data_IF_299991974971
#
_entry.id   IF_299991974971
#
_cell.length_a   1.000
_cell.length_b   1.000
_cell.length_c   1.000
_cell.angle_alpha   90.00
_cell.angle_beta   90.00
_cell.angle_gamma   90.00
#
_symmetry.space_group_name_H-M   'P 1'
#
loop_
_entity.id
_entity.type
_entity.pdbx_description
1 polymer ?
#
# COMPACT_ATOMS: atom_id res chain seq x y z
N UNK A 1 26.99 -7.15 20.54
CA UNK A 1 25.68 -7.51 19.66
C UNK A 1 25.43 -6.57 18.76
N UNK A 2 25.04 -6.93 17.19
CA UNK A 2 24.63 -5.81 16.86
C UNK A 2 22.68 -6.40 16.48
N UNK A 3 22.20 -5.35 17.14
CA UNK A 3 20.51 -5.95 16.70
C UNK A 3 20.20 -4.45 15.37
N UNK A 4 19.78 -5.28 14.41
CA UNK A 4 18.70 -5.11 13.75
C UNK A 4 17.19 -5.10 13.54
N UNK A 5 16.53 -4.28 13.71
CA UNK A 5 14.71 -4.15 13.17
C UNK A 5 14.42 -4.85 12.00
N UNK A 6 13.66 -5.46 12.23
CA UNK A 6 12.61 -5.86 10.70
C UNK A 6 11.38 -5.82 10.42
N UNK A 7 10.89 -5.21 9.48
CA UNK A 7 9.52 -5.48 9.76
C UNK A 7 8.60 -5.67 8.23
N UNK A 8 8.56 -6.90 8.33
CA UNK A 8 7.47 -7.58 6.97
C UNK A 8 6.27 -7.58 7.78
N UNK A 9 5.83 -7.83 6.55
CA UNK A 9 4.11 -7.92 6.64
C UNK A 9 3.63 -9.11 5.74
N UNK A 10 2.25 -9.56 6.40
CA UNK A 10 1.83 -11.17 6.26
C UNK A 10 2.60 -12.48 4.43
N UNK A 11 2.18 -10.92 3.56
CA UNK A 11 2.31 -11.42 2.30
C UNK A 11 4.12 -11.92 1.90
N UNK A 12 4.99 -11.98 2.80
CA UNK A 12 6.09 -12.94 2.88
C UNK A 12 5.74 -14.47 2.97
N UNK A 13 4.69 -14.59 3.49
CA UNK A 13 4.21 -16.26 2.81
C UNK A 13 4.28 -16.37 1.40
N UNK A 14 4.16 -15.66 0.37
CA UNK A 14 3.88 -15.73 -0.79
C UNK A 14 5.00 -15.29 -1.47
N UNK A 15 6.02 -14.58 -0.71
CA UNK A 15 7.03 -13.98 -1.45
C UNK A 15 6.95 -12.33 -1.86
N UNK A 16 6.06 -11.65 -1.51
CA UNK A 16 5.67 -10.48 -1.58
C UNK A 16 5.43 -9.31 -0.43
N UNK A 17 6.42 -9.79 0.77
CA UNK A 17 6.48 -8.67 1.57
C UNK A 17 7.25 -7.21 1.26
N UNK A 18 7.10 -6.50 0.99
CA UNK A 18 8.06 -5.60 1.57
C UNK A 18 8.66 -5.11 2.68
N UNK A 19 9.78 -5.41 3.63
CA UNK A 19 10.28 -5.52 4.55
C UNK A 19 11.00 -4.34 4.73
N UNK A 20 10.84 -3.01 5.79
CA UNK A 20 11.52 -2.32 6.86
C UNK A 20 12.42 -3.06 7.41
N UNK A 21 14.04 -3.06 6.79
CA UNK A 21 15.09 -3.38 8.00
C UNK A 21 15.92 -1.86 8.32
N UNK A 22 16.92 -1.55 9.36
CA UNK A 22 17.14 -0.96 10.30
C UNK A 22 18.49 -1.19 11.30
N UNK A 23 19.36 -0.99 11.27
CA UNK A 23 20.20 -0.62 10.51
C UNK A 23 20.59 -1.20 9.22
N UNK A 24 20.73 -1.35 8.23
CA UNK A 24 20.88 -1.68 7.21
C UNK A 24 21.89 -2.41 7.46
N UNK A 25 22.02 -4.25 6.97
CA UNK A 25 22.92 -5.03 7.22
C UNK A 25 22.73 -6.13 6.01
N UNK A 26 23.65 -6.32 5.21
CA UNK A 26 23.76 -6.62 3.90
C UNK A 26 22.80 -8.52 3.96
N UNK A 27 23.71 -9.04 5.03
CA UNK A 27 22.70 -10.65 5.08
C UNK A 27 21.78 -10.57 5.73
N UNK A 28 20.87 -9.71 6.47
CA UNK A 28 19.47 -9.10 6.85
C UNK A 28 18.81 -8.90 5.61
N UNK A 29 18.88 -7.85 4.25
CA UNK A 29 18.50 -7.84 3.39
C UNK A 29 18.32 -8.74 2.68
N UNK A 30 19.74 -9.66 2.35
CA UNK A 30 19.53 -10.69 1.91
C UNK A 30 18.34 -12.02 2.00
N UNK A 31 18.48 -12.12 3.53
CA UNK A 31 17.38 -12.80 4.13
C UNK A 31 15.91 -12.71 3.72
N UNK A 32 15.61 -11.48 3.85
CA UNK A 32 14.35 -10.79 3.45
C UNK A 32 13.82 -11.18 2.51
N UNK A 33 15.10 -10.76 1.21
CA UNK A 33 14.70 -10.41 -0.24
C UNK A 33 14.30 -11.90 -0.69
N UNK A 34 14.55 -12.88 0.18
CA UNK A 34 13.84 -14.04 -0.23
C UNK A 34 12.34 -14.02 0.17
N UNK A 35 11.62 -13.63 0.99
CA UNK A 35 9.82 -13.23 1.08
C UNK A 35 9.41 -12.15 0.90
N UNK A 36 10.38 -11.33 -0.67
CA UNK A 36 9.95 -10.15 -1.18
C UNK A 36 10.87 -9.43 -1.55
N UNK A 37 11.11 -7.83 -0.60
CA UNK A 37 11.87 -6.91 -1.42
C UNK A 37 12.42 -6.22 0.21
N UNK A 38 13.68 -5.98 0.41
CA UNK A 38 14.45 -5.45 1.55
C UNK A 38 14.36 -3.99 1.59
N UNK A 39 13.66 -2.96 2.12
CA UNK A 39 14.23 -1.40 2.03
C UNK A 39 14.55 -1.21 3.26
N UNK A 40 16.06 -0.44 2.92
CA UNK A 40 16.70 0.15 4.01
C UNK A 40 16.23 1.23 4.33
N UNK A 41 15.90 1.44 6.10
CA UNK A 41 15.66 3.00 6.77
C UNK A 41 16.85 3.62 6.98
N UNK A 42 16.66 4.91 6.67
CA UNK A 42 17.73 5.91 7.02
C UNK A 42 17.91 6.45 8.25
N UNK A 43 17.18 6.10 9.19
CA UNK A 43 16.99 6.34 10.89
C UNK A 43 16.52 5.53 11.20
N UNK A 44 16.40 4.99 12.71
CA UNK A 44 15.19 4.46 13.42
C UNK A 44 14.64 5.36 13.42
N UNK A 45 14.38 6.51 13.78
CA UNK A 45 12.86 7.34 13.51
C UNK A 45 12.19 6.99 12.06
N UNK A 46 12.97 6.80 10.72
CA UNK A 46 12.35 6.93 9.59
C UNK A 46 11.61 5.24 9.66
N UNK A 47 12.78 4.79 10.43
CA UNK A 47 11.96 3.15 10.61
C UNK A 47 10.78 3.17 11.15
N UNK A 48 10.33 3.70 12.58
CA UNK A 48 9.36 4.18 13.02
C UNK A 48 8.22 4.40 12.35
N UNK A 49 8.72 5.80 11.70
CA UNK A 49 7.62 6.09 10.63
C UNK A 49 7.12 5.29 10.11
N UNK A 50 8.18 4.63 9.33
CA UNK A 50 7.85 3.50 8.17
C UNK A 50 6.92 2.15 8.71
N UNK A 51 7.16 2.34 9.65
CA UNK A 51 6.19 1.02 10.59
C UNK A 51 4.90 1.23 10.66
N UNK A 52 4.61 2.59 10.50
CA UNK A 52 3.43 2.89 10.10
C UNK A 52 2.33 2.27 9.37
N UNK A 53 2.88 2.05 7.90
CA UNK A 53 2.98 1.38 6.54
C UNK A 53 2.21 0.18 6.73
N UNK A 54 2.67 -0.68 7.91
CA UNK A 54 2.07 -2.02 7.83
C UNK A 54 0.92 -2.15 8.31
N UNK A 55 0.62 -0.75 9.22
CA UNK A 55 -0.93 -0.75 9.52
C UNK A 55 -1.79 -0.56 7.99
N UNK A 56 -1.52 0.04 7.21
CA UNK A 56 -2.19 1.01 6.15
C UNK A 56 -2.56 -0.35 5.25
N UNK A 57 -1.56 -1.82 5.09
CA UNK A 57 -1.40 -2.59 4.58
C UNK A 57 -2.83 -3.77 4.89
N UNK A 58 -3.74 -3.40 5.90
CA UNK A 58 -4.48 -4.31 6.42
C UNK A 58 -5.49 -3.32 5.48
N UNK A 59 -5.56 -2.39 5.68
CA UNK A 59 -6.79 -1.35 5.24
C UNK A 59 -6.94 -1.63 3.62
N UNK A 60 -6.03 -2.39 2.76
CA UNK A 60 -6.40 -2.44 1.26
C UNK A 60 -6.82 -3.35 1.08
N UNK A 61 -7.37 -4.31 2.08
CA UNK A 61 -7.78 -5.59 1.85
C UNK A 61 -9.95 -5.16 2.18
N UNK A 62 -10.01 -4.66 3.52
CA UNK A 62 -10.96 -4.00 3.35
C UNK A 62 -11.70 -2.75 1.96
N UNK A 63 -10.65 -1.79 2.13
CA UNK A 63 -11.05 -1.53 0.18
C UNK A 63 -11.31 -2.58 -1.21
N UNK A 64 -10.49 -3.64 -1.14
CA UNK A 64 -10.66 -4.52 -1.91
C UNK A 64 -11.79 -5.08 -2.24
N UNK A 65 -12.47 -5.96 -0.64
CA UNK A 65 -13.52 -6.44 -0.31
C UNK A 65 -14.95 -5.28 -0.58
N UNK A 66 -14.54 -4.29 -0.42
CA UNK A 66 -15.95 -2.82 -0.73
C UNK A 66 -16.03 -2.99 -2.43
N UNK A 67 -15.07 -3.10 -3.03
CA UNK A 67 -15.06 -3.24 -4.68
C UNK A 67 -15.54 -4.40 -5.36
N UNK A 68 -15.08 -5.65 -4.61
CA UNK A 68 -15.74 -6.92 -5.13
C UNK A 68 -16.86 -7.04 -4.66
N UNK A 69 -17.90 -6.78 -3.52
CA UNK A 69 -18.91 -6.31 -3.28
C UNK A 69 -19.54 -5.41 -4.52
N UNK A 70 -19.57 -4.16 -4.38
CA UNK A 70 -19.74 -3.65 -5.43
C UNK A 70 -19.94 -4.25 -6.67
N UNK A 71 -18.80 -4.85 -7.47
CA UNK A 71 -18.81 -5.20 -8.87
C UNK A 71 -19.40 -6.21 -9.07
N UNK A 72 -19.67 -7.65 -8.26
CA UNK A 72 -20.37 -8.57 -8.56
C UNK A 72 -21.29 -8.95 -8.82
N UNK A 73 -21.85 -9.36 -9.59
CA UNK A 73 -23.13 -10.14 -10.32
C UNK A 73 -23.23 -11.60 -10.68
N UNK A 74 -24.73 -11.89 -12.02
CA UNK A 74 -24.62 -13.01 -11.89
C UNK A 74 -23.61 -13.26 -13.45
N UNK A 75 -23.16 -11.99 -13.84
CA UNK A 75 -22.17 -11.89 -15.15
C UNK A 75 -20.92 -12.41 -14.58
N UNK A 76 -21.12 -11.74 -13.86
CA UNK A 76 -19.46 -11.20 -12.94
C UNK A 76 -19.29 -12.02 -11.56
N UNK A 77 -19.09 -13.19 -11.38
CA UNK A 77 -19.16 -13.87 -9.89
C UNK A 77 -18.02 -13.31 -9.21
N UNK A 78 -18.14 -13.58 -8.04
CA UNK A 78 -17.31 -12.57 -6.82
C UNK A 78 -15.89 -13.44 -7.14
N UNK A 79 -15.52 -14.54 -7.25
CA UNK A 79 -14.38 -15.24 -7.85
C UNK A 79 -13.36 -14.30 -8.53
N UNK A 80 -14.23 -14.48 -9.80
CA UNK A 80 -13.72 -13.70 -11.02
C UNK A 80 -13.67 -11.80 -10.87
N UNK A 81 -14.09 -11.08 -10.24
CA UNK A 81 -14.60 -10.17 -9.76
C UNK A 81 -13.04 -10.01 -8.74
N UNK A 82 -13.12 -11.01 -7.40
CA UNK A 82 -11.89 -10.83 -6.69
C UNK A 82 -10.46 -10.75 -7.67
N UNK A 83 -10.02 -11.59 -8.18
CA UNK A 83 -9.40 -11.76 -9.26
C UNK A 83 -9.13 -10.53 -10.44
N UNK A 84 -9.85 -9.74 -11.04
CA UNK A 84 -9.59 -8.61 -11.66
C UNK A 84 -9.56 -7.28 -10.60
N UNK A 85 -10.46 -7.36 -9.29
CA UNK A 85 -9.95 -6.22 -8.55
C UNK A 85 -8.30 -6.48 -7.74
N UNK A 86 -8.03 -7.52 -7.84
CA UNK A 86 -6.48 -7.70 -7.14
C UNK A 86 -5.52 -7.47 -8.06
N UNK A 87 -5.83 -8.09 -9.26
CA UNK A 87 -4.99 -7.88 -10.65
C UNK A 87 -4.53 -6.37 -10.93
N UNK A 88 -5.90 -6.10 -10.82
CA UNK A 88 -5.72 -4.04 -11.20
C UNK A 88 -4.77 -3.56 -10.22
N UNK A 89 -5.08 -3.80 -8.85
CA UNK A 89 -4.61 -2.92 -7.54
C UNK A 89 -3.01 -3.70 -7.55
N UNK A 90 -2.70 -4.80 -7.99
CA UNK A 90 -1.05 -5.28 -7.94
C UNK A 90 -0.70 -4.67 -9.53
N UNK A 91 -1.49 -4.59 -10.87
CA UNK A 91 -0.79 -3.86 -11.81
C UNK A 91 -0.63 -2.34 -11.78
N UNK A 92 -1.76 -1.52 -10.41
CA UNK A 92 -1.46 0.23 -10.16
C UNK A 92 -0.25 0.28 -9.15
N UNK A 93 -0.21 -1.01 -8.46
CA UNK A 93 1.17 -0.50 -7.97
C UNK A 93 2.39 -0.92 -8.40
N UNK A 94 2.90 -1.56 -9.46
CA UNK A 94 3.51 -1.81 -10.27
C UNK A 94 3.74 -0.88 -11.02
N UNK A 95 3.15 -0.75 -12.19
CA UNK A 95 3.41 1.06 -12.98
C UNK A 95 3.56 2.12 -11.83
N UNK A 96 3.45 1.96 -10.87
CA UNK A 96 2.92 3.35 -9.96
C UNK A 96 5.41 3.35 -9.72
N UNK A 97 5.50 1.89 -9.42
CA UNK A 97 7.02 1.50 -8.91
C UNK A 97 7.53 1.83 -10.14
N UNK A 98 7.18 1.67 -11.32
CA UNK A 98 8.16 1.48 -12.25
C UNK A 98 8.57 2.68 -13.12
N UNK A 99 7.36 3.85 -12.99
CA UNK A 99 7.37 5.17 -13.36
C UNK A 99 8.06 6.03 -12.33
N UNK A 100 8.54 5.67 -11.09
CA UNK A 100 9.14 6.39 -9.62
C UNK A 100 8.19 6.83 -9.17
N UNK A 101 8.28 6.32 -7.86
CA UNK A 101 7.25 6.50 -6.83
C UNK A 101 6.45 7.83 -6.56
N UNK A 102 7.27 9.24 -7.09
CA UNK A 102 6.85 10.53 -6.54
C UNK A 102 5.10 11.33 -6.73
N UNK A 103 4.47 10.65 -7.15
CA UNK A 103 3.24 11.19 -8.04
C UNK A 103 2.52 10.37 -8.79
N UNK A 104 1.68 9.25 -7.95
CA UNK A 104 0.89 8.29 -7.82
C UNK A 104 -0.64 8.90 -8.97
N UNK A 105 -0.85 9.92 -8.05
CA UNK A 105 -1.43 11.31 -8.26
C UNK A 105 -1.71 11.07 -9.99
N UNK A 106 -0.48 11.79 -10.62
CA UNK A 106 -0.20 12.21 -11.78
C UNK A 106 -0.66 11.02 -12.84
N UNK A 107 -0.63 9.73 -12.41
CA UNK A 107 -1.02 8.48 -13.36
C UNK A 107 -2.20 8.77 -13.04
N UNK A 108 -2.63 8.58 -12.14
CA UNK A 108 -4.49 8.64 -11.89
C UNK A 108 -5.29 9.69 -13.26
N UNK A 109 -4.64 10.81 -13.05
CA UNK A 109 -5.02 12.10 -14.02
C UNK A 109 -5.09 11.58 -15.80
N UNK A 110 -3.69 10.84 -15.65
CA UNK A 110 -3.08 10.51 -17.15
C UNK A 110 -4.57 9.70 -17.38
N UNK A 111 -4.59 8.42 -16.74
CA UNK A 111 -5.54 7.16 -17.17
C UNK A 111 -7.17 7.88 -17.12
N UNK A 112 -7.24 8.51 -16.07
CA UNK A 112 -8.86 8.75 -15.99
C UNK A 112 -9.01 10.79 -17.07
N UNK A 113 -8.90 10.17 -18.20
CA UNK A 113 -8.62 11.34 -19.12
C UNK A 113 -10.24 11.84 -19.41
N UNK A 114 -10.30 12.99 -19.58
CA UNK A 114 -11.69 13.75 -19.96
C UNK A 114 -12.61 12.60 -20.66
N UNK A 115 -13.90 12.56 -20.75
CA UNK A 115 -14.95 11.09 -21.29
C UNK A 115 -14.77 10.09 -21.14
N UNK A 116 -13.87 9.35 -20.30
CA UNK A 116 -14.04 8.20 -19.63
C UNK A 116 -14.42 7.77 -18.98
N UNK A 117 -14.93 7.07 -18.35
CA UNK A 117 -15.62 6.29 -17.17
C UNK A 117 -14.91 6.29 -15.87
N UNK A 118 -13.25 6.07 -16.02
CA UNK A 118 -12.33 6.49 -15.09
C UNK A 118 -12.47 7.71 -14.44
N UNK A 119 -12.53 8.87 -15.85
CA UNK A 119 -12.67 10.19 -15.08
C UNK A 119 -14.35 10.47 -14.21
N UNK A 120 -15.13 10.01 -14.68
CA UNK A 120 -16.38 10.30 -13.97
C UNK A 120 -16.46 9.51 -12.01
N UNK A 121 -15.72 8.23 -12.19
CA UNK A 121 -15.32 7.48 -11.14
C UNK A 121 -14.47 8.32 -10.20
N UNK A 122 -13.73 8.96 -10.93
CA UNK A 122 -12.66 9.14 -9.84
C UNK A 122 -12.92 11.07 -9.81
N UNK A 123 -13.32 11.49 -10.13
CA UNK A 123 -14.74 12.96 -9.81
C UNK A 123 -15.34 12.66 -8.45
N UNK A 124 -16.00 11.35 -8.70
CA UNK A 124 -16.59 11.41 -7.84
C UNK A 124 -16.29 11.68 -6.60
N UNK A 125 -14.94 10.29 -6.46
CA UNK A 125 -14.21 10.25 -5.26
C UNK A 125 -13.74 11.67 -4.47
N UNK A 126 -13.30 12.11 -5.58
CA UNK A 126 -12.54 13.65 -5.05
C UNK A 126 -14.18 14.34 -4.69
N UNK A 127 -15.09 14.46 -5.43
CA UNK A 127 -16.26 15.26 -4.96
C UNK A 127 -16.58 14.68 -3.39
N UNK A 128 -16.32 13.60 -2.89
CA UNK A 128 -16.82 12.92 -1.86
C UNK A 128 -16.01 13.04 -0.72
N UNK A 129 -14.61 13.53 -1.14
CA UNK A 129 -13.44 13.46 -0.13
C UNK A 129 -13.00 12.23 -0.05
N UNK A 130 -13.02 10.85 -0.60
CA UNK A 130 -12.81 10.02 -0.34
C UNK A 130 -11.13 9.25 0.58
N UNK A 131 -10.71 10.54 -0.22
CA UNK A 131 -8.83 10.18 0.31
C UNK A 131 -8.52 10.56 1.87
N UNK A 132 -9.35 11.65 2.29
CA UNK A 132 -9.02 12.41 3.09
C UNK A 132 -9.07 11.49 4.68
N UNK A 133 -9.83 10.60 4.39
CA UNK A 133 -10.12 9.42 5.88
C UNK A 133 -8.68 8.81 6.11
N UNK A 134 -8.64 8.28 4.71
CA UNK A 134 -7.37 7.32 4.89
C UNK A 134 -5.97 8.09 5.20
N UNK A 135 -5.70 9.51 5.16
CA UNK A 135 -4.71 10.65 5.73
C UNK A 135 -5.36 11.00 6.85
N UNK A 136 -6.38 11.29 7.26
CA UNK A 136 -6.55 11.21 9.20
C UNK A 136 -6.17 10.08 9.87
N UNK A 137 -6.51 8.65 9.40
CA UNK A 137 -6.34 7.51 9.91
C UNK A 137 -4.85 7.27 10.07
N UNK A 138 -3.84 7.85 9.01
CA UNK A 138 -2.16 7.53 8.96
C UNK A 138 -1.88 8.84 9.59
N UNK A 139 -2.12 9.90 10.45
CA UNK A 139 -1.98 10.86 10.98
C UNK A 139 -2.20 10.33 12.41
N UNK A 140 -3.36 9.67 12.77
CA UNK A 140 -3.99 9.66 13.63
C UNK A 140 -2.26 8.30 14.70
N UNK A 141 -2.35 7.14 13.66
CA UNK A 141 -1.49 6.33 13.94
C UNK A 141 0.02 7.21 13.91
N UNK A 142 0.37 8.32 12.91
CA UNK A 142 1.46 8.79 13.24
C UNK A 142 1.57 9.68 15.02
N UNK A 143 0.68 10.61 14.98
CA UNK A 143 0.00 10.70 16.52
C UNK A 143 0.50 9.83 17.87
N UNK A 144 -0.08 8.64 17.57
CA UNK A 144 -0.16 7.83 19.07
C UNK A 144 1.17 7.30 18.63
N UNK A 145 2.19 6.84 17.35
CA UNK A 145 3.31 6.52 18.01
C UNK A 145 4.51 7.83 18.83
N UNK A 146 4.25 8.88 18.86
CA UNK A 146 4.81 9.95 18.83
C UNK A 146 4.77 10.00 20.58
N UNK A 147 3.22 9.97 21.23
CA UNK A 147 2.80 9.70 22.35
C UNK A 147 3.25 8.71 22.52
N UNK A 148 3.10 7.63 22.31
CA UNK A 148 4.09 6.08 23.28
C UNK A 148 5.07 6.47 23.69
N UNK A 149 6.22 7.15 22.95
CA UNK A 149 7.56 7.77 23.25
C UNK A 149 8.00 8.76 24.18
N UNK A 150 6.82 10.01 24.74
CA UNK A 150 6.92 10.85 25.62
C UNK A 150 6.64 10.01 27.27
#
# INVERSE_FOLDING_TARGET
IEIVRAMPVSSAECGASTTLIYPHQEWVADFFNHCGESVASASEAAFEQGSVLACVYSWFFQLFDALIEANQSDALPRDLTSKLVMGMAKGAAQLALEQGSGKPAIIAEHIASEGTYSKLGLDLLKQQQAFAPWQEASELLLHKLAEDKS
#
